data_IF_272707470435
#
_entry.id   IF_272707470435
#
_cell.length_a   1.000
_cell.length_b   1.000
_cell.length_c   1.000
_cell.angle_alpha   90.00
_cell.angle_beta   90.00
_cell.angle_gamma   90.00
#
_symmetry.space_group_name_H-M   'P 1'
#
loop_
_entity.id
_entity.type
_entity.pdbx_description
1 polymer ?
#
# COMPACT_ATOMS: atom_id res chain seq x y z
N UNK A 1 15.34 9.40 -12.47
CA UNK A 1 14.36 10.20 -11.37
C UNK A 1 13.53 8.93 -11.03
N UNK A 2 12.78 8.12 -11.70
CA UNK A 2 11.73 7.14 -11.71
C UNK A 2 12.57 6.00 -10.51
N UNK A 3 13.51 5.63 -11.23
CA UNK A 3 14.67 4.56 -10.57
C UNK A 3 14.58 4.79 -9.42
N UNK A 4 15.40 6.03 -8.62
CA UNK A 4 15.64 6.34 -7.14
C UNK A 4 14.21 6.17 -6.37
N UNK A 5 13.06 7.05 -7.25
CA UNK A 5 11.70 6.86 -6.56
C UNK A 5 11.42 5.76 -6.09
N UNK A 6 11.60 4.70 -6.77
CA UNK A 6 11.27 2.95 -6.56
C UNK A 6 12.15 2.67 -6.26
N UNK A 7 13.48 2.90 -5.94
CA UNK A 7 14.49 2.14 -4.91
C UNK A 7 14.09 2.43 -3.66
N UNK A 8 13.92 3.94 -3.85
CA UNK A 8 13.84 4.49 -2.18
C UNK A 8 11.89 3.77 -1.49
N UNK A 9 11.14 3.57 -2.55
CA UNK A 9 10.19 2.95 -2.16
C UNK A 9 10.21 1.27 -1.52
N UNK A 10 10.80 0.47 -2.44
CA UNK A 10 11.15 -0.93 -2.08
C UNK A 10 11.82 -0.78 -0.85
N UNK A 11 12.50 -0.20 -0.18
CA UNK A 11 13.39 -0.30 0.52
C UNK A 11 12.63 -0.14 1.76
N UNK A 12 11.86 0.76 1.78
CA UNK A 12 11.06 1.34 2.94
C UNK A 12 10.06 0.42 3.11
N UNK A 13 9.35 -0.03 2.37
CA UNK A 13 8.30 -0.88 1.70
C UNK A 13 8.92 -2.32 2.19
N UNK A 14 10.31 -2.62 2.40
CA UNK A 14 10.49 -3.74 2.70
C UNK A 14 11.17 -3.79 4.16
N UNK A 15 11.50 -2.48 4.94
CA UNK A 15 11.46 -2.69 5.88
C UNK A 15 10.37 -2.29 6.72
N UNK A 16 9.52 -2.04 6.52
CA UNK A 16 8.52 -1.66 7.36
C UNK A 16 7.24 -2.63 8.04
N UNK A 17 7.47 -4.08 7.12
CA UNK A 17 6.24 -4.78 7.43
C UNK A 17 7.46 -5.31 8.67
N UNK A 18 8.56 -5.47 9.00
CA UNK A 18 9.40 -5.95 9.81
C UNK A 18 8.81 -5.18 11.20
N UNK A 19 8.65 -3.72 10.73
CA UNK A 19 8.37 -3.25 11.84
C UNK A 19 6.91 -3.63 12.34
N UNK A 20 5.97 -4.14 11.40
CA UNK A 20 4.63 -3.91 11.36
C UNK A 20 4.44 -5.16 12.48
N UNK A 21 4.95 -6.06 12.03
CA UNK A 21 5.37 -7.67 12.89
C UNK A 21 5.65 -7.52 13.98
N UNK A 22 6.19 -6.50 14.70
CA UNK A 22 6.48 -6.82 15.47
C UNK A 22 5.46 -5.85 16.28
N UNK A 23 5.30 -4.53 15.81
CA UNK A 23 4.25 -3.62 16.34
C UNK A 23 2.56 -4.66 16.94
N UNK A 24 2.53 -5.40 15.67
CA UNK A 24 1.10 -5.91 16.03
C UNK A 24 0.88 -6.68 16.52
N UNK A 25 1.91 -7.90 17.30
CA UNK A 25 2.16 -8.73 18.22
C UNK A 25 1.54 -8.52 19.46
N UNK A 26 0.26 -9.01 19.75
CA UNK A 26 -0.40 -9.19 21.27
C UNK A 26 -1.18 -7.50 21.54
N UNK A 27 -1.36 -6.45 20.01
CA UNK A 27 -1.80 -5.44 19.62
C UNK A 27 -2.74 -6.00 19.36
N UNK A 28 -4.33 -5.25 19.33
CA UNK A 28 -5.21 -4.61 18.20
C UNK A 28 -5.04 -4.32 17.42
N UNK A 29 -5.41 -4.72 15.91
CA UNK A 29 -4.98 -4.32 14.53
C UNK A 29 -6.03 -3.19 14.54
N UNK A 30 -6.55 -2.60 15.04
CA UNK A 30 -7.95 -1.39 14.80
C UNK A 30 -6.89 -0.63 15.74
N UNK A 31 -6.31 -0.80 16.94
CA UNK A 31 -5.84 0.15 17.68
C UNK A 31 -4.31 0.36 16.60
N UNK A 32 -3.23 -0.81 17.08
CA UNK A 32 -2.54 -0.37 15.69
C UNK A 32 -2.45 0.75 14.67
N UNK A 33 -3.96 0.68 13.94
CA UNK A 33 -3.79 1.14 12.79
C UNK A 33 -4.48 2.33 12.95
N UNK A 34 -5.65 2.53 14.30
CA UNK A 34 -5.22 4.48 14.71
C UNK A 34 -4.07 5.33 15.05
N UNK A 35 -3.05 4.35 15.98
CA UNK A 35 -1.46 5.31 15.85
C UNK A 35 -1.12 5.30 15.21
N UNK A 36 -0.93 4.47 13.58
CA UNK A 36 -0.74 4.45 12.47
C UNK A 36 -1.13 5.96 11.91
N UNK A 37 -2.17 5.69 11.60
CA UNK A 37 -2.80 6.90 11.36
C UNK A 37 -3.01 8.19 11.22
N UNK A 38 -2.85 8.53 12.71
CA UNK A 38 -2.91 9.55 13.32
C UNK A 38 -1.88 10.27 13.15
N UNK A 39 -0.70 9.02 13.23
CA UNK A 39 0.70 9.60 13.12
C UNK A 39 0.98 10.55 11.13
N UNK A 40 0.58 9.35 10.62
CA UNK A 40 0.74 9.90 9.29
C UNK A 40 0.44 11.41 9.06
N UNK A 41 -1.57 11.26 8.98
CA UNK A 41 -2.15 12.28 9.26
C UNK A 41 -1.41 13.36 10.02
N UNK A 42 -0.81 13.68 11.38
CA UNK A 42 -0.06 15.09 11.52
C UNK A 42 0.84 14.86 11.24
N UNK A 43 2.05 14.35 10.72
CA UNK A 43 3.09 14.31 9.78
C UNK A 43 2.39 15.16 8.39
N UNK A 44 1.49 14.79 7.65
CA UNK A 44 1.13 15.02 6.37
C UNK A 44 0.69 16.38 6.76
N UNK A 45 0.20 16.88 7.92
CA UNK A 45 -0.85 18.22 7.79
C UNK A 45 0.85 19.25 8.23
N UNK A 46 1.52 18.50 8.96
CA UNK A 46 2.59 19.26 9.21
C UNK A 46 3.46 19.27 7.72
N UNK A 47 4.05 18.13 6.83
CA UNK A 47 4.72 18.89 6.02
C UNK A 47 3.77 20.28 4.93
N UNK A 48 2.32 20.10 5.35
CA UNK A 48 1.77 20.43 3.78
C UNK A 48 1.53 22.45 4.33
N UNK A 49 1.61 22.31 5.67
CA UNK A 49 1.61 23.46 6.57
C UNK A 49 2.69 24.59 6.24
N UNK A 50 4.38 23.46 6.49
CA UNK A 50 5.36 24.44 6.23
C UNK A 50 5.73 24.26 4.64
N UNK A 51 4.81 23.78 3.97
CA UNK A 51 5.47 23.88 2.48
C UNK A 51 4.72 24.88 1.48
N UNK A 52 3.53 25.61 2.45
CA UNK A 52 3.00 26.90 2.17
C UNK A 52 1.34 26.31 1.30
N UNK A 53 1.56 24.98 1.20
CA UNK A 53 0.34 24.28 0.64
C UNK A 53 -0.69 24.31 0.97
N UNK A 54 -0.91 24.77 2.30
CA UNK A 54 -2.52 24.44 3.08
C UNK A 54 -3.61 25.26 2.70
N UNK A 55 -2.88 26.59 1.86
CA UNK A 55 -3.92 27.34 0.99
C UNK A 55 -4.98 26.17 -0.21
N UNK A 56 -4.14 25.09 0.01
CA UNK A 56 -4.77 24.92 -1.77
C UNK A 56 -5.69 23.69 -0.86
N UNK A 57 -5.71 23.58 0.32
CA UNK A 57 -7.03 22.21 0.79
C UNK A 57 -8.42 22.42 0.33
N UNK A 58 -9.09 23.73 0.56
CA UNK A 58 -9.88 24.18 0.13
C UNK A 58 -10.40 23.78 -1.54
N UNK A 59 -9.30 23.91 -2.16
CA UNK A 59 -9.01 24.53 -3.81
C UNK A 59 -9.04 22.73 -4.33
N UNK A 60 -9.41 21.45 -3.71
CA UNK A 60 -9.29 20.19 -4.52
C UNK A 60 -10.54 19.71 -4.50
N UNK A 61 -10.42 19.55 -6.23
CA UNK A 61 -11.91 18.94 -6.87
C UNK A 61 -12.76 18.08 -6.20
N UNK A 62 -13.61 17.70 -5.83
CA UNK A 62 -14.46 16.82 -4.73
C UNK A 62 -14.58 15.17 -5.38
N UNK A 63 -14.36 15.18 -6.84
CA UNK A 63 -13.79 14.12 -7.25
C UNK A 63 -12.61 13.43 -6.93
N UNK A 64 -11.85 14.48 -6.91
CA UNK A 64 -10.18 13.69 -6.81
C UNK A 64 -10.38 13.67 -4.83
N UNK A 65 -10.73 14.20 -3.84
CA UNK A 65 -11.49 13.87 -3.00
C UNK A 65 -11.62 13.22 -2.73
N UNK A 66 -13.24 12.50 -3.36
CA UNK A 66 -13.79 11.48 -3.46
C UNK A 66 -12.75 9.90 -3.69
N UNK A 67 -12.02 9.86 -4.33
CA UNK A 67 -11.08 8.89 -5.03
C UNK A 67 -10.12 8.70 -3.66
N UNK A 68 -9.76 9.73 -3.19
CA UNK A 68 -8.51 9.97 -1.93
C UNK A 68 -8.84 8.46 -0.67
N UNK A 69 -10.54 9.17 -0.18
CA UNK A 69 -10.88 8.71 0.59
C UNK A 69 -11.64 7.34 0.55
N UNK A 70 -11.65 6.93 -0.87
CA UNK A 70 -12.15 5.31 -1.24
C UNK A 70 -10.73 4.73 -0.89
N UNK A 71 -9.72 5.37 -1.87
CA UNK A 71 -8.48 4.83 -1.65
C UNK A 71 -7.69 4.91 -0.30
N UNK A 72 -7.80 5.85 0.75
CA UNK A 72 -7.83 5.57 2.26
C UNK A 72 -8.50 4.44 2.87
N UNK A 73 -9.56 4.34 2.57
CA UNK A 73 -10.96 3.17 3.58
C UNK A 73 -10.64 1.82 2.56
N UNK A 74 -10.09 1.20 1.35
CA UNK A 74 -9.18 0.53 1.38
C UNK A 74 -8.22 0.08 1.63
N UNK A 75 -7.38 0.53 1.18
CA UNK A 75 -6.02 0.72 1.22
C UNK A 75 -5.48 0.33 2.69
N UNK A 76 -5.46 1.62 3.48
CA UNK A 76 -5.59 2.10 4.93
C UNK A 76 -6.22 1.46 5.98
N UNK A 77 -7.46 1.45 5.48
CA UNK A 77 -8.61 0.45 6.22
C UNK A 77 -9.10 -0.81 6.06
N UNK A 78 -9.67 -1.23 5.11
CA UNK A 78 -9.72 -2.76 5.12
C UNK A 78 -8.50 -3.57 5.07
N UNK A 79 -7.67 -2.97 3.84
CA UNK A 79 -6.12 -3.72 3.07
C UNK A 79 -5.13 -4.00 4.85
N UNK A 80 -5.24 -2.96 5.28
CA UNK A 80 -3.85 -2.57 6.26
C UNK A 80 -4.51 -3.46 7.69
N UNK A 81 -6.26 -3.38 8.05
CA UNK A 81 -6.53 -4.58 8.94
C UNK A 81 -6.51 -5.70 9.16
N UNK A 82 -7.03 -6.39 7.35
CA UNK A 82 -6.64 -7.42 6.80
C UNK A 82 -5.60 -8.21 7.18
N UNK A 83 -4.45 -7.34 6.34
CA UNK A 83 -2.99 -7.45 6.51
C UNK A 83 -2.43 -7.70 8.16
N UNK A 84 -2.53 -6.75 9.09
CA UNK A 84 -2.10 -7.24 10.27
C UNK A 84 -2.35 -8.41 10.72
N UNK A 85 -4.03 -8.55 10.60
CA UNK A 85 -4.22 -9.57 11.30
C UNK A 85 -3.87 -11.36 10.85
N UNK A 86 -3.37 -11.37 9.55
CA UNK A 86 -2.12 -12.22 8.93
C UNK A 86 -0.74 -11.62 9.50
N UNK A 87 -0.45 -10.77 9.54
CA UNK A 87 0.93 -10.68 10.24
C UNK A 87 1.00 -10.96 11.53
N UNK A 88 0.22 -11.24 12.31
CA UNK A 88 0.21 -11.62 13.82
C UNK A 88 0.06 -13.36 13.76
N UNK A 89 -0.61 -13.51 13.16
CA UNK A 89 -0.45 -15.17 12.99
C UNK A 89 0.35 -15.83 12.38
N UNK A 90 1.08 -15.65 11.23
CA UNK A 90 2.12 -15.99 9.94
C UNK A 90 3.53 -15.76 10.18
N UNK A 91 4.09 -16.16 9.47
CA UNK A 91 6.14 -15.81 9.60
C UNK A 91 5.57 -14.47 8.28
N UNK A 92 6.52 -13.59 8.38
CA UNK A 92 6.81 -12.28 7.54
C UNK A 92 7.23 -12.36 6.21
N UNK A 93 7.84 -13.96 6.42
CA UNK A 93 8.21 -14.28 5.25
C UNK A 93 8.09 -14.43 3.92
N UNK A 94 6.66 -15.09 4.89
CA UNK A 94 5.21 -15.54 3.55
C UNK A 94 4.11 -14.96 3.45
N UNK A 95 3.99 -13.76 4.27
CA UNK A 95 3.09 -13.35 4.27
C UNK A 95 3.41 -11.55 3.41
N UNK A 96 4.75 -10.89 3.49
CA UNK A 96 4.63 -10.09 2.37
C UNK A 96 4.67 -10.30 1.09
N UNK A 97 5.74 -11.46 0.29
CA UNK A 97 5.42 -12.07 -0.68
C UNK A 97 4.21 -12.37 -1.32
N UNK A 98 3.61 -12.74 -0.41
CA UNK A 98 1.96 -13.19 -0.96
C UNK A 98 1.53 -11.93 -1.08
N UNK A 99 1.46 -10.84 0.02
CA UNK A 99 0.69 -9.77 -0.33
C UNK A 99 1.01 -9.04 -1.09
N UNK A 100 2.33 -9.21 -1.79
CA UNK A 100 2.99 -8.33 -2.87
C UNK A 100 2.62 -8.81 -3.92
N UNK A 101 1.26 -9.64 -4.47
CA UNK A 101 0.72 -10.11 -5.57
C UNK A 101 -0.60 -9.49 -5.92
N UNK A 102 -0.78 -8.57 -5.50
CA UNK A 102 -1.98 -7.72 -5.38
C UNK A 102 -1.36 -6.40 -6.84
N UNK A 103 -0.34 -6.55 -7.34
CA UNK A 103 -0.64 -5.73 -8.75
C UNK A 103 -0.79 -6.63 -9.89
N UNK A 104 -0.87 -7.97 -9.46
CA UNK A 104 -1.88 -8.31 -10.62
C UNK A 104 -3.19 -8.13 -10.81
N UNK A 105 -4.06 -7.89 -9.38
CA UNK A 105 -5.39 -7.25 -9.23
C UNK A 105 -5.24 -6.11 -9.58
N UNK A 106 -4.31 -5.18 -9.58
CA UNK A 106 -4.20 -3.92 -10.19
C UNK A 106 -3.63 -3.96 -11.91
N UNK A 107 -3.29 -4.99 -12.54
CA UNK A 107 -3.04 -5.41 -13.41
C UNK A 107 -5.01 -5.50 -14.77
N UNK A 108 -5.59 -6.34 -13.26
CA UNK A 108 -6.61 -6.60 -14.27
C UNK A 108 -7.59 -5.56 -14.24
N UNK A 109 -7.86 -4.83 -13.31
CA UNK A 109 -8.25 -3.86 -12.99
C UNK A 109 -7.92 -2.30 -13.96
N UNK A 110 -6.41 -2.23 -14.12
CA UNK A 110 -6.38 -1.12 -15.06
C UNK A 110 -6.47 -1.51 -16.49
N UNK A 111 -6.60 -2.32 -16.89
CA UNK A 111 -7.41 -3.17 -18.39
C UNK A 111 -8.81 -3.04 -18.59
N UNK A 112 -9.19 -3.11 -17.22
CA UNK A 112 -10.88 -3.24 -17.22
C UNK A 112 -11.45 -1.99 -17.09
N UNK A 113 -10.43 -0.68 -16.62
CA UNK A 113 -10.85 0.43 -15.85
C UNK A 113 -10.35 1.80 -16.62
N UNK A 114 -8.87 1.69 -17.03
CA UNK A 114 -8.18 2.86 -17.44
C UNK A 114 -7.63 2.25 -18.88
N UNK A 115 -8.48 1.25 -19.83
CA UNK A 115 -8.04 1.04 -20.93
C UNK A 115 -6.55 0.47 -21.39
N UNK A 116 -5.72 -0.19 -20.15
CA UNK A 116 -4.21 -0.39 -20.12
C UNK A 116 -4.35 -1.39 -21.33
N UNK A 117 -3.68 -1.65 -22.52
CA UNK A 117 -3.48 -2.80 -23.49
C UNK A 117 -2.26 -3.62 -22.61
N UNK A 118 -2.68 -4.88 -22.19
CA UNK A 118 -1.71 -6.08 -21.70
C UNK A 118 -1.21 -6.79 -22.92
N UNK A 119 0.19 -6.45 -22.62
CA UNK A 119 1.13 -6.81 -24.06
C UNK A 119 1.82 -8.44 -23.51
N UNK A 120 1.92 -9.48 -24.20
CA UNK A 120 2.69 -10.77 -23.65
C UNK A 120 3.18 -10.55 -22.90
N UNK A 121 4.62 -9.66 -23.04
CA UNK A 121 5.65 -9.38 -22.27
C UNK A 121 5.08 -8.98 -20.97
N UNK A 122 4.19 -8.21 -20.97
CA UNK A 122 3.80 -7.87 -19.07
C UNK A 122 2.92 -9.08 -18.49
N UNK A 123 1.90 -9.67 -19.33
CA UNK A 123 1.14 -11.11 -19.12
C UNK A 123 2.38 -12.28 -18.56
N UNK A 124 3.81 -12.25 -19.21
CA UNK A 124 4.54 -13.02 -18.87
C UNK A 124 4.52 -13.12 -17.61
N UNK A 125 5.62 -11.44 -17.55
CA UNK A 125 6.28 -11.40 -16.29
C UNK A 125 5.49 -11.22 -15.09
N UNK A 126 4.35 -11.05 -14.99
CA UNK A 126 3.01 -11.10 -14.23
C UNK A 126 2.84 -12.29 -14.04
N UNK A 127 2.64 -13.49 -14.88
CA UNK A 127 2.52 -14.77 -14.42
C UNK A 127 3.83 -15.25 -13.81
N UNK A 128 5.06 -14.75 -14.08
CA UNK A 128 6.50 -15.37 -13.37
C UNK A 128 6.20 -14.66 -11.86
N UNK A 129 6.27 -13.58 -11.73
CA UNK A 129 5.96 -12.99 -10.66
C UNK A 129 5.32 -14.11 -9.54
N UNK A 130 3.89 -14.06 -10.10
CA UNK A 130 2.76 -15.16 -9.42
C UNK A 130 3.45 -16.30 -9.00
N UNK A 131 4.54 -16.82 -10.10
CA UNK A 131 5.12 -18.27 -9.99
C UNK A 131 6.17 -18.48 -8.78
N UNK A 132 6.94 -16.94 -8.88
CA UNK A 132 7.62 -16.97 -7.61
C UNK A 132 7.14 -16.38 -6.35
N UNK A 133 5.89 -15.94 -5.98
CA UNK A 133 5.55 -15.96 -4.80
C UNK A 133 4.98 -17.13 -4.55
N UNK A 134 4.27 -17.82 -5.44
CA UNK A 134 3.87 -19.41 -5.02
C UNK A 134 5.10 -20.29 -4.47
N UNK A 135 6.15 -19.99 -4.91
CA UNK A 135 7.30 -21.18 -4.59
C UNK A 135 8.32 -20.26 -3.21
N UNK A 136 7.68 -19.05 -2.91
CA UNK A 136 8.15 -18.48 -1.49
C UNK A 136 7.26 -18.92 -0.43
N UNK A 137 7.09 -19.74 -0.84
CA UNK A 137 5.77 -20.20 0.54
C UNK A 137 5.67 -21.19 0.92
#
# INVERSE_FOLDING_TARGET
>A
MIFWLLLLTIIVWGIAPIIDKVAVEGTSPYIGNIYRSLTIAFVMVAITFFSGELKYAFKMPMKNALYYVMSGLLAGGIGVIAYYKVLQIAPTSKVVPLAASYPLVTAVLSMAFLGEKVTPARFIGTALIVAGIYLVK
#
